data_IF_181654440329
#
_entry.id   IF_181654440329
#
_cell.length_a   1.000
_cell.length_b   1.000
_cell.length_c   1.000
_cell.angle_alpha   90.00
_cell.angle_beta   90.00
_cell.angle_gamma   90.00
#
_symmetry.space_group_name_H-M   'P 1'
#
loop_
_entity.id
_entity.type
_entity.pdbx_description
1 polymer ?
#
# COMPACT_ATOMS: atom_id res chain seq x y z
N UNK A 1 -24.14 5.91 -1.83
CA UNK A 1 -23.30 7.10 -3.14
C UNK A 1 -23.06 6.35 -4.07
N UNK A 2 -23.60 6.41 -5.12
CA UNK A 2 -22.99 5.98 -6.46
C UNK A 2 -21.63 5.97 -6.76
N UNK A 3 -20.81 5.17 -7.32
CA UNK A 3 -19.64 5.48 -8.12
C UNK A 3 -19.34 6.00 -9.24
N UNK A 4 -18.96 7.00 -9.50
CA UNK A 4 -18.60 7.79 -10.57
C UNK A 4 -17.70 7.13 -11.71
N UNK A 5 -18.49 6.35 -12.87
CA UNK A 5 -17.79 5.50 -13.23
C UNK A 5 -17.28 6.63 -14.43
N UNK A 6 -16.41 6.50 -15.08
CA UNK A 6 -15.51 7.04 -16.24
C UNK A 6 -15.55 5.83 -17.70
N UNK A 7 -15.99 5.91 -18.34
CA UNK A 7 -15.59 5.23 -19.52
C UNK A 7 -14.05 5.62 -20.56
N UNK A 8 -13.53 4.42 -20.59
CA UNK A 8 -12.44 4.36 -20.64
C UNK A 8 -12.03 4.89 -22.31
N UNK A 9 -10.80 5.38 -22.82
CA UNK A 9 -10.50 6.41 -23.81
C UNK A 9 -9.81 4.87 -24.44
N UNK A 10 -9.38 4.10 -24.02
CA UNK A 10 -8.95 2.84 -24.46
C UNK A 10 -7.23 3.05 -25.15
N UNK A 11 -6.81 4.31 -24.07
CA UNK A 11 -5.07 4.42 -24.04
C UNK A 11 -4.00 3.13 -23.76
N UNK A 12 -3.30 2.89 -23.99
CA UNK A 12 -2.26 1.98 -23.75
C UNK A 12 -2.06 2.07 -22.05
N UNK A 13 -2.01 0.96 -21.66
CA UNK A 13 -1.36 1.27 -20.40
C UNK A 13 0.05 1.65 -20.47
N UNK A 14 0.76 2.72 -19.96
CA UNK A 14 1.94 3.43 -19.98
C UNK A 14 2.85 2.68 -18.68
N UNK A 15 3.90 2.12 -19.38
CA UNK A 15 5.57 1.13 -18.12
C UNK A 15 5.41 2.73 -17.16
N UNK A 16 5.49 2.32 -16.14
CA UNK A 16 6.09 3.05 -15.14
C UNK A 16 7.65 3.24 -15.22
N UNK A 17 7.82 4.02 -15.13
CA UNK A 17 9.48 4.93 -15.33
C UNK A 17 10.09 5.44 -13.99
N UNK A 18 11.00 5.72 -13.97
CA UNK A 18 12.03 6.54 -13.50
C UNK A 18 11.37 6.71 -11.72
N UNK A 19 10.98 7.85 -11.78
CA UNK A 19 10.40 8.41 -10.06
C UNK A 19 9.02 8.00 -10.45
N UNK A 20 8.22 7.70 -10.90
CA UNK A 20 6.95 7.96 -11.29
C UNK A 20 6.59 6.18 -10.40
N UNK A 21 7.64 5.12 -9.70
CA UNK A 21 7.28 4.17 -8.91
C UNK A 21 7.34 4.67 -7.48
N UNK A 22 7.42 5.95 -7.14
CA UNK A 22 7.20 6.14 -5.84
C UNK A 22 5.80 6.70 -5.36
N UNK A 23 4.94 7.04 -7.03
CA UNK A 23 3.42 8.03 -6.29
C UNK A 23 2.45 6.66 -7.39
N UNK A 24 3.07 5.88 -8.03
CA UNK A 24 1.97 4.92 -8.89
C UNK A 24 2.29 4.12 -8.86
N UNK A 25 0.91 3.11 -8.39
CA UNK A 25 1.17 1.81 -8.43
C UNK A 25 0.51 0.83 -9.50
N UNK A 26 0.91 -0.47 -10.06
CA UNK A 26 0.34 -1.30 -11.10
C UNK A 26 0.28 -2.11 -10.43
N UNK A 27 -0.76 -2.91 -11.02
CA UNK A 27 -1.42 -4.92 -10.66
C UNK A 27 -1.94 -5.12 -11.81
N UNK A 28 -1.94 -6.85 -12.01
CA UNK A 28 -2.21 -7.58 -12.80
C UNK A 28 -1.92 -8.93 -13.02
N UNK A 29 -2.83 -8.91 -13.38
CA UNK A 29 -3.74 -11.40 -13.62
C UNK A 29 -3.82 -11.18 -15.62
N UNK A 30 -3.68 -12.57 -15.59
CA UNK A 30 -4.05 -13.23 -16.56
C UNK A 30 -5.06 -13.74 -16.93
N UNK A 31 -6.41 -13.83 -17.20
CA UNK A 31 -6.71 -14.74 -16.84
C UNK A 31 -7.99 -14.87 -18.25
N UNK A 32 -8.32 -16.31 -18.38
CA UNK A 32 -8.87 -17.11 -19.69
C UNK A 32 -7.98 -16.24 -21.19
N UNK A 33 -7.03 -16.36 -21.19
CA UNK A 33 -6.06 -15.50 -21.98
C UNK A 33 -6.19 -13.88 -22.42
N UNK A 34 -7.20 -13.08 -21.81
CA UNK A 34 -7.09 -11.37 -21.21
C UNK A 34 -6.07 -11.21 -20.12
N UNK A 35 -5.42 -9.96 -20.32
CA UNK A 35 -4.52 -9.54 -19.23
C UNK A 35 -5.64 -8.33 -18.87
N UNK A 36 -5.74 -8.31 -17.62
CA UNK A 36 -6.25 -7.49 -16.56
C UNK A 36 -5.38 -6.62 -15.90
N UNK A 37 -5.29 -5.28 -15.83
CA UNK A 37 -4.51 -4.65 -14.94
C UNK A 37 -5.17 -3.52 -14.34
N UNK A 38 -4.70 -3.10 -13.39
CA UNK A 38 -4.85 -1.75 -12.55
C UNK A 38 -4.28 -1.12 -12.48
N UNK A 39 -4.44 0.53 -12.53
CA UNK A 39 -3.46 1.54 -12.68
C UNK A 39 -3.39 2.89 -11.48
N UNK A 40 -3.00 2.70 -10.49
CA UNK A 40 -3.49 4.02 -9.64
C UNK A 40 -2.26 5.45 -9.69
N UNK A 41 -2.77 6.22 -9.29
CA UNK A 41 -1.69 7.19 -8.99
C UNK A 41 -2.03 8.14 -7.68
N UNK A 42 -1.36 7.68 -6.37
CA UNK A 42 -1.70 8.60 -5.37
C UNK A 42 -1.85 9.96 -5.36
N UNK A 43 -1.18 10.26 -6.33
CA UNK A 43 -1.25 12.10 -6.63
C UNK A 43 -2.53 12.13 -6.92
N UNK A 44 -3.34 11.84 -7.62
CA UNK A 44 -4.73 11.62 -8.03
C UNK A 44 -5.36 11.99 -6.72
N UNK A 45 -5.77 13.47 -6.21
CA UNK A 45 -6.57 13.46 -5.62
C UNK A 45 -8.26 13.00 -5.33
N UNK A 46 -8.66 12.46 -6.38
CA UNK A 46 -10.01 11.62 -7.18
C UNK A 46 -9.81 10.27 -6.51
N UNK A 47 -8.67 9.41 -5.73
CA UNK A 47 -8.46 8.24 -5.72
C UNK A 47 -8.84 7.56 -6.85
N UNK A 48 -8.20 8.00 -8.48
CA UNK A 48 -9.09 7.04 -9.20
C UNK A 48 -7.85 5.55 -9.11
N UNK A 49 -9.23 4.30 -10.02
CA UNK A 49 -8.62 3.07 -10.05
C UNK A 49 -8.88 3.11 -11.64
N UNK A 50 -7.90 3.28 -12.82
CA UNK A 50 -7.86 2.74 -13.70
C UNK A 50 -7.86 1.48 -13.94
N UNK A 51 -9.06 0.50 -14.96
CA UNK A 51 -8.99 -1.07 -15.26
C UNK A 51 -8.40 -0.51 -16.69
N UNK A 52 -7.56 -1.82 -16.77
CA UNK A 52 -7.22 -2.20 -18.32
C UNK A 52 -7.47 -3.30 -18.79
N UNK A 53 -7.95 -3.33 -19.70
CA UNK A 53 -8.02 -4.85 -20.24
C UNK A 53 -7.63 -4.75 -21.79
N UNK A 54 -6.45 -6.34 -21.83
CA UNK A 54 -5.90 -6.13 -23.17
C UNK A 54 -4.30 -4.88 -23.07
N UNK A 55 -4.36 -3.98 -21.91
CA UNK A 55 -3.43 -3.41 -21.90
C UNK A 55 -4.31 -1.69 -22.37
N UNK A 56 -5.71 -1.80 -22.72
CA UNK A 56 -6.29 -0.59 -22.73
C UNK A 56 -6.76 -0.12 -21.99
N UNK A 57 -6.76 1.20 -21.81
CA UNK A 57 -7.93 2.08 -20.83
C UNK A 57 -9.19 1.39 -21.19
N UNK A 58 -10.38 0.60 -20.18
CA UNK A 58 -11.60 0.03 -19.65
C UNK A 58 -12.10 1.27 -19.80
N UNK A 59 -12.44 1.70 -18.30
CA UNK A 59 -12.69 2.22 -17.31
C UNK A 59 -11.96 2.86 -16.25
N UNK A 60 -12.63 4.01 -15.91
CA UNK A 60 -11.86 4.67 -14.77
C UNK A 60 -12.86 4.57 -13.27
N UNK A 61 -12.79 4.61 -11.92
CA UNK A 61 -13.98 4.66 -11.22
C UNK A 61 -13.03 5.00 -9.58
N UNK A 62 -13.48 5.61 -8.68
CA UNK A 62 -13.13 6.67 -7.45
C UNK A 62 -12.88 5.19 -6.71
N UNK A 63 -11.86 4.89 -5.65
CA UNK A 63 -11.64 3.95 -4.83
C UNK A 63 -12.59 4.40 -3.73
N UNK A 64 -12.74 3.07 -2.72
CA UNK A 64 -12.69 1.61 -3.27
C UNK A 64 -13.55 1.53 -4.85
N UNK A 65 -12.84 0.73 -5.57
CA UNK A 65 -13.39 0.22 -7.07
C UNK A 65 -14.01 -0.91 -7.25
N UNK A 66 -15.17 -1.53 -7.82
CA UNK A 66 -15.21 -3.01 -8.50
C UNK A 66 -15.80 -2.49 -10.03
N UNK A 67 -14.89 -3.27 -10.51
CA UNK A 67 -15.43 -3.09 -11.90
C UNK A 67 -15.99 -4.66 -12.74
N UNK A 68 -17.15 -4.80 -13.18
CA UNK A 68 -17.40 -6.18 -13.69
C UNK A 68 -16.23 -6.74 -15.08
N UNK A 69 -16.41 -7.44 -15.03
CA UNK A 69 -15.28 -8.27 -16.19
C UNK A 69 -16.27 -9.78 -16.45
N UNK A 70 -16.17 -10.20 -17.40
CA UNK A 70 -16.53 -11.11 -18.67
C UNK A 70 -17.21 -12.09 -17.56
N UNK A 71 -15.80 -12.53 -16.76
CA UNK A 71 -16.05 -13.96 -15.47
C UNK A 71 -16.14 -13.24 -14.12
N UNK A 72 -16.98 -12.12 -13.78
CA UNK A 72 -16.78 -11.96 -12.00
C UNK A 72 -16.33 -10.30 -12.32
N UNK A 73 -15.89 -10.15 -11.40
CA UNK A 73 -14.94 -8.94 -11.31
C UNK A 73 -13.54 -8.31 -10.06
N UNK A 74 -13.14 -6.98 -11.05
CA UNK A 74 -11.86 -6.51 -9.91
C UNK A 74 -12.34 -5.71 -9.38
N UNK A 75 -12.19 -6.13 -7.93
CA UNK A 75 -12.10 -5.51 -6.86
C UNK A 75 -10.85 -4.86 -6.25
N UNK A 76 -10.88 -3.35 -5.94
CA UNK A 76 -9.88 -2.59 -5.59
C UNK A 76 -10.50 -2.08 -4.71
N UNK A 77 -9.59 -2.52 -3.29
CA UNK A 77 -9.31 -1.07 -1.98
C UNK A 77 -8.54 -1.16 -1.34
N UNK A 78 -8.07 0.24 -0.65
CA UNK A 78 -6.92 0.67 -0.10
C UNK A 78 -7.34 0.57 1.71
N UNK A 79 -5.98 1.03 2.07
CA UNK A 79 -5.83 0.92 3.20
C UNK A 79 -5.07 2.05 3.57
N UNK A 80 -4.92 2.39 4.78
CA UNK A 80 -3.63 3.35 4.99
C UNK A 80 -2.50 3.58 4.35
N UNK A 81 -2.19 2.91 4.30
CA UNK A 81 -0.59 2.84 3.35
C UNK A 81 -0.57 2.63 2.08
N UNK A 82 -1.70 2.68 1.40
CA UNK A 82 -2.07 2.01 -0.02
C UNK A 82 -3.00 0.90 -0.21
N UNK A 83 -2.71 -0.13 -1.08
CA UNK A 83 -4.02 -0.81 -1.85
C UNK A 83 -3.63 -1.84 -0.84
N UNK A 84 -4.84 -1.90 -0.17
CA UNK A 84 -4.97 -3.14 0.49
C UNK A 84 -5.31 -4.46 0.10
N UNK A 85 -6.17 -4.47 -1.00
CA UNK A 85 -6.83 -5.67 -1.71
C UNK A 85 -6.85 -5.06 -3.37
N UNK A 86 -6.09 -6.04 -3.97
CA UNK A 86 -6.43 -6.06 -5.59
C UNK A 86 -6.68 -7.42 -5.81
N UNK A 87 -8.03 -8.05 -6.59
CA UNK A 87 -8.27 -9.08 -6.88
C UNK A 87 -9.38 -9.43 -7.68
N UNK A 88 -9.35 -10.11 -8.64
CA UNK A 88 -10.31 -10.70 -9.68
C UNK A 88 -11.22 -11.88 -8.59
N UNK A 89 -12.65 -11.51 -8.48
CA UNK A 89 -13.75 -12.29 -7.34
C UNK A 89 -13.84 -12.95 -8.92
N UNK A 90 -13.70 -14.02 -9.59
CA UNK A 90 -14.59 -15.38 -10.62
C UNK A 90 -16.06 -15.36 -10.18
N UNK A 91 -16.86 -15.59 -11.23
CA UNK A 91 -18.26 -16.13 -10.72
C UNK A 91 -18.53 -17.49 -10.16
N UNK A 92 -17.79 -18.47 -10.18
CA UNK A 92 -17.06 -19.64 -9.97
C UNK A 92 -16.78 -19.85 -8.40
N UNK A 93 -16.81 -18.00 -7.49
CA UNK A 93 -16.27 -18.38 -6.60
C UNK A 93 -14.54 -18.14 -6.44
N UNK A 94 -13.73 -17.97 -7.27
CA UNK A 94 -12.41 -18.53 -7.44
C UNK A 94 -11.66 -16.81 -7.07
N UNK A 95 -10.89 -16.79 -5.74
CA UNK A 95 -10.06 -15.15 -6.09
C UNK A 95 -8.57 -15.68 -6.63
N UNK A 96 -8.88 -14.43 -7.49
CA UNK A 96 -7.16 -14.89 -7.90
C UNK A 96 -6.62 -12.97 -7.80
N UNK A 97 -5.72 -12.79 -7.02
CA UNK A 97 -5.10 -12.05 -6.62
C UNK A 97 -4.39 -11.39 -7.62
N UNK A 98 -3.91 -9.64 -7.87
CA UNK A 98 -3.52 -9.36 -8.78
C UNK A 98 -2.28 -8.99 -8.34
N UNK A 99 -1.14 -9.55 -9.31
CA UNK A 99 0.50 -9.49 -9.00
C UNK A 99 1.12 -8.11 -9.24
N UNK A 100 2.61 -7.30 -8.72
CA UNK A 100 2.21 -6.11 -8.75
C UNK A 100 3.07 -6.31 -10.04
N UNK A 101 2.91 -5.46 -11.32
CA UNK A 101 3.69 -5.06 -12.87
C UNK A 101 5.10 -4.91 -12.53
N UNK A 102 5.72 -4.84 -13.62
CA UNK A 102 7.22 -4.41 -13.43
C UNK A 102 7.59 -3.26 -13.49
N UNK A 103 8.31 -2.71 -13.07
CA UNK A 103 8.85 -1.24 -13.01
C UNK A 103 8.46 -0.36 -11.47
N UNK A 104 7.07 -0.79 -11.01
CA UNK A 104 6.38 -0.24 -9.33
C UNK A 104 7.59 -0.55 -8.71
N UNK A 105 7.41 -0.13 -7.41
CA UNK A 105 8.56 -0.26 -6.46
C UNK A 105 7.85 -1.64 -5.57
N UNK A 106 6.57 -2.40 -5.67
CA UNK A 106 5.58 -3.25 -4.83
C UNK A 106 6.59 -4.55 -6.04
N UNK A 107 7.13 -4.56 -7.19
CA UNK A 107 7.21 -5.31 -8.23
C UNK A 107 8.56 -5.30 -7.80
N UNK A 108 9.45 -4.35 -7.81
CA UNK A 108 11.45 -4.49 -7.09
C UNK A 108 11.08 -4.95 -5.68
N UNK A 109 10.45 -5.35 -4.56
CA UNK A 109 10.08 -5.23 -3.77
C UNK A 109 10.02 -6.97 -3.04
N UNK A 110 8.71 -7.10 -3.80
CA UNK A 110 8.91 -8.79 -4.12
C UNK A 110 10.02 -9.49 -4.78
N UNK A 111 10.68 -8.96 -5.54
CA UNK A 111 11.34 -9.97 -6.22
C UNK A 111 12.69 -9.67 -5.34
N UNK A 112 13.12 -9.06 -4.48
CA UNK A 112 13.99 -8.56 -3.58
C UNK A 112 13.83 -9.46 -2.32
N UNK A 113 12.52 -9.99 -2.14
CA UNK A 113 12.00 -10.86 -1.71
C UNK A 113 12.29 -12.30 -1.73
N UNK A 114 12.04 -12.16 -2.64
CA UNK A 114 12.18 -13.95 -3.13
C UNK A 114 13.51 -14.13 -3.73
N UNK A 115 14.08 -13.16 -4.19
CA UNK A 115 16.05 -12.99 -4.41
C UNK A 115 16.99 -13.36 -3.02
N UNK A 116 16.40 -12.86 -1.79
CA UNK A 116 17.06 -12.46 -1.08
C UNK A 116 15.97 -12.78 0.41
N UNK A 117 15.59 -14.08 0.79
CA UNK A 117 14.52 -14.12 1.68
C UNK A 117 14.97 -13.80 2.97
N UNK A 118 16.54 -14.24 3.61
CA UNK A 118 17.38 -14.13 4.85
C UNK A 118 17.06 -12.46 4.81
N UNK A 119 17.63 -11.81 3.99
CA UNK A 119 18.19 -10.46 4.61
C UNK A 119 16.74 -9.66 4.27
N UNK A 120 15.63 -9.69 3.71
CA UNK A 120 14.52 -9.39 3.74
C UNK A 120 13.71 -9.37 5.04
N UNK A 121 13.88 -11.21 5.32
CA UNK A 121 13.56 -11.38 7.31
C UNK A 121 14.23 -10.36 8.07
N UNK A 122 15.38 -9.79 7.78
CA UNK A 122 16.29 -8.90 8.91
C UNK A 122 15.82 -7.51 8.47
N UNK A 123 15.67 -7.15 7.11
CA UNK A 123 14.82 -6.02 7.05
C UNK A 123 13.41 -6.04 8.02
N UNK A 124 12.86 -7.17 7.75
CA UNK A 124 11.91 -6.71 7.91
C UNK A 124 11.08 -6.82 9.45
N UNK A 125 12.56 -7.79 10.26
CA UNK A 125 12.56 -7.54 11.69
C UNK A 125 13.34 -6.49 12.14
N UNK A 126 14.18 -5.66 11.42
CA UNK A 126 14.38 -4.28 11.84
C UNK A 126 13.44 -2.89 11.69
N UNK A 127 12.44 -3.33 10.62
CA UNK A 127 11.22 -2.16 10.65
C UNK A 127 10.77 -2.08 11.52
N UNK A 128 10.18 -3.70 12.17
CA UNK A 128 9.45 -3.93 13.06
C UNK A 128 9.50 -3.27 14.39
N UNK A 129 10.91 -3.43 14.71
CA UNK A 129 11.54 -3.16 15.73
C UNK A 129 11.44 -1.38 16.03
N UNK A 130 11.92 -0.56 14.86
CA UNK A 130 12.16 0.63 14.51
C UNK A 130 10.43 1.19 14.97
N UNK A 131 9.36 0.55 14.49
CA UNK A 131 8.22 1.11 14.21
C UNK A 131 7.64 1.08 15.99
N UNK A 132 8.37 -0.34 16.55
CA UNK A 132 7.92 -0.79 18.43
C UNK A 132 8.37 0.67 18.65
N UNK A 133 9.83 0.89 18.62
CA UNK A 133 10.87 2.05 19.64
C UNK A 133 9.67 3.34 18.98
N UNK A 134 9.53 3.64 17.93
CA UNK A 134 8.92 4.98 17.47
C UNK A 134 7.64 5.11 17.99
N UNK A 135 6.47 4.20 17.93
CA UNK A 135 5.54 4.46 19.31
C UNK A 135 6.10 3.86 20.23
N UNK A 136 7.40 3.89 21.25
CA UNK A 136 6.91 3.51 22.43
C UNK A 136 7.30 5.26 22.89
N UNK A 137 7.87 5.96 22.11
CA UNK A 137 8.51 7.68 22.24
C UNK A 137 7.58 8.40 21.96
N UNK A 138 6.49 8.14 21.23
CA UNK A 138 5.79 9.12 20.22
C UNK A 138 4.56 8.71 21.39
N UNK A 139 4.40 7.55 22.11
CA UNK A 139 3.41 7.25 23.57
C UNK A 139 3.84 8.24 24.97
N UNK A 140 5.43 7.97 24.73
CA UNK A 140 5.93 8.87 26.06
C UNK A 140 5.83 10.72 25.44
N UNK A 141 6.11 10.99 24.87
CA UNK A 141 5.99 12.43 24.18
C UNK A 141 4.34 12.57 24.55
N UNK A 142 3.20 11.90 24.00
CA UNK A 142 1.83 12.12 23.90
C UNK A 142 1.36 12.10 25.61
N UNK A 143 1.96 11.74 26.19
CA UNK A 143 1.63 11.00 27.85
C UNK A 143 2.45 12.38 28.90
N UNK A 144 3.71 13.19 28.03
CA UNK A 144 3.94 14.68 28.82
C UNK A 144 3.36 15.63 28.49
N UNK A 145 2.50 15.61 27.07
CA UNK A 145 1.73 16.70 26.45
C UNK A 145 0.28 16.41 27.01
N UNK A 146 -0.39 15.03 27.04
CA UNK A 146 -1.81 15.28 27.46
C UNK A 146 -1.52 14.96 29.51
N UNK A 147 -0.85 14.14 30.02
CA UNK A 147 -0.72 13.95 31.11
C UNK A 147 -1.61 14.88 31.94
N UNK A 148 -0.53 16.18 31.78
CA UNK A 148 -1.55 17.17 33.14
C UNK A 148 -2.84 17.29 33.04
N UNK A 149 -3.46 16.99 31.67
CA UNK A 149 -5.32 16.84 31.64
C UNK A 149 -5.79 15.79 32.08
N UNK A 150 -5.41 14.40 32.59
CA UNK A 150 -5.48 13.11 32.92
C UNK A 150 -5.17 13.80 34.35
N UNK A 151 -4.42 14.08 35.11
CA UNK A 151 -4.05 14.02 36.47
C UNK A 151 -2.83 13.38 36.60
N UNK A 152 -2.17 13.29 35.38
CA UNK A 152 -1.08 12.58 35.63
C UNK A 152 0.36 13.42 35.68
N UNK A 153 0.67 13.80 36.54
CA UNK A 153 1.77 15.08 36.95
C UNK A 153 3.15 14.46 36.94
N UNK A 154 3.47 13.44 37.03
CA UNK A 154 4.76 13.04 37.46
C UNK A 154 5.73 12.66 35.76
N UNK A 155 5.00 12.87 34.95
CA UNK A 155 5.90 13.16 33.81
C UNK A 155 6.05 11.48 33.06
N UNK A 156 6.53 11.56 32.03
CA UNK A 156 7.03 9.63 31.63
C UNK A 156 8.58 10.22 32.04
N UNK A 157 8.70 8.52 32.60
CA UNK A 157 10.11 7.91 33.09
C UNK A 157 10.98 8.33 32.14
N UNK A 158 10.47 8.04 30.87
CA UNK A 158 11.00 7.97 29.85
C UNK A 158 11.99 9.07 28.97
N UNK A 159 13.22 9.87 29.25
CA UNK A 159 13.56 10.97 28.68
C UNK A 159 14.36 10.18 27.49
N UNK A 160 14.22 10.49 26.08
CA UNK A 160 14.68 10.56 24.90
C UNK A 160 15.62 11.77 24.54
N UNK A 161 16.95 11.20 24.35
CA UNK A 161 18.03 12.52 23.87
C UNK A 161 17.36 13.05 22.87
N UNK A 162 17.08 14.78 22.11
CA UNK A 162 16.59 15.08 21.43
C UNK A 162 17.36 14.60 19.91
N UNK A 163 18.42 14.36 19.71
CA UNK A 163 19.18 14.13 18.25
C UNK A 163 18.04 12.46 18.04
N UNK A 164 18.04 11.61 18.88
CA UNK A 164 17.77 10.51 18.48
C UNK A 164 16.33 10.60 18.37
N UNK A 165 15.25 11.55 18.69
CA UNK A 165 13.74 11.81 17.76
C UNK A 165 13.62 11.37 16.42
N UNK A 166 14.74 12.50 15.84
CA UNK A 166 14.57 12.69 14.77
C UNK A 166 14.94 11.49 13.47
N UNK A 167 16.30 10.79 14.41
CA UNK A 167 16.11 9.47 13.70
C UNK A 167 15.75 8.29 13.76
N UNK A 168 14.70 8.09 14.62
CA UNK A 168 13.79 6.92 14.97
C UNK A 168 12.72 7.87 13.98
N UNK A 169 12.06 8.99 13.68
CA UNK A 169 11.05 9.16 13.17
C UNK A 169 11.30 8.72 12.13
N UNK A 170 12.64 9.48 11.27
CA UNK A 170 12.70 8.99 9.88
C UNK A 170 13.24 7.58 9.19
N UNK A 171 13.82 7.19 10.67
CA UNK A 171 13.90 5.17 10.27
C UNK A 171 12.25 4.72 10.54
N UNK A 172 11.19 5.51 11.60
CA UNK A 172 9.75 4.85 11.15
C UNK A 172 9.24 5.26 10.06
N UNK A 173 9.61 6.21 9.17
CA UNK A 173 8.82 6.17 8.24
C UNK A 173 9.37 5.18 6.84
N UNK A 174 10.65 5.11 6.85
CA UNK A 174 11.53 3.90 5.99
C UNK A 174 10.49 2.67 6.24
N UNK A 175 10.28 2.59 7.87
CA UNK A 175 9.64 0.80 8.23
C UNK A 175 8.55 1.08 7.65
N UNK A 176 7.95 1.87 7.83
CA UNK A 176 6.58 1.94 7.31
C UNK A 176 5.90 2.11 5.99
N UNK A 177 7.02 2.66 5.14
CA UNK A 177 7.44 2.54 3.54
C UNK A 177 7.44 0.98 3.37
N UNK A 178 8.44 0.22 3.89
CA UNK A 178 8.82 -1.10 3.54
C UNK A 178 7.72 -1.99 3.98
N UNK A 179 6.68 -1.88 5.04
CA UNK A 179 5.57 -2.46 5.51
C UNK A 179 4.49 -2.38 4.02
N UNK A 180 4.16 -1.19 4.01
CA UNK A 180 3.53 -0.75 2.77
C UNK A 180 3.65 -1.72 1.28
N UNK A 181 5.14 -1.64 1.32
CA UNK A 181 5.22 -2.44 -0.58
C UNK A 181 5.63 -3.77 -0.02
N UNK A 182 5.50 -4.58 0.98
CA UNK A 182 5.63 -5.80 1.58
C UNK A 182 4.35 -6.49 0.84
N UNK A 183 3.06 -5.69 0.82
CA UNK A 183 1.65 -6.01 0.52
C UNK A 183 1.61 -7.68 1.18
N UNK A 184 2.16 -7.58 1.99
CA UNK A 184 1.61 -8.70 3.94
C UNK A 184 0.85 -8.23 4.59
N UNK A 185 -0.41 -8.57 4.38
CA UNK A 185 -1.34 -7.49 5.27
C UNK A 185 -1.31 -8.65 6.19
N UNK A 186 -0.81 -8.06 8.22
CA UNK A 186 -0.61 -8.98 9.16
C UNK A 186 -2.04 -8.12 9.49
N UNK A 187 -2.68 -9.36 9.96
CA UNK A 187 -4.13 -9.50 10.84
C UNK A 187 -3.93 -8.29 11.98
N UNK A 188 -2.83 -8.08 12.44
CA UNK A 188 -2.45 -7.23 13.45
C UNK A 188 -3.18 -5.40 13.33
N UNK A 189 -2.80 -5.17 12.19
CA UNK A 189 -3.01 -3.94 11.73
C UNK A 189 -4.25 -3.27 11.03
N UNK A 190 -5.57 -4.16 11.23
CA UNK A 190 -6.63 -4.32 10.90
C UNK A 190 -7.78 -4.44 11.47
#
# INVERSE_FOLDING_TARGET
MGQKVESGDGRPLEPVRGWEKLWRSSFGADIDGARYDIDLNFFDFDEKVRLFVGGRLSETRDAPAKFPVRDGSVSVAFGMYGVRRAQIERASGDVIRLEPNSGTLEHWRRETDRRYPVASGIVSMLSWLVLALGLLVGVTELLDLAGPYFGLEDGSPVTVPEPFNGVIGGLGIVAALDRALMLRHHWLLD
#
